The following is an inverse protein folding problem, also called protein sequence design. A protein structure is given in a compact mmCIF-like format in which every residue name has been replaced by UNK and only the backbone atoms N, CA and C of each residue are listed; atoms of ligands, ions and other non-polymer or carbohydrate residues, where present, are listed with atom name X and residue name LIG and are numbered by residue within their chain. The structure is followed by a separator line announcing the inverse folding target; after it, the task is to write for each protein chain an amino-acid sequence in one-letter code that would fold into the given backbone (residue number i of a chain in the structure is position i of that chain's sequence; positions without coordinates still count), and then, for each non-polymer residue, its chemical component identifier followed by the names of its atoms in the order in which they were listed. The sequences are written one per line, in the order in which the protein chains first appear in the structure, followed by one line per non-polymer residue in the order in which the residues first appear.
data_IF_233594878862
#
_entry.id   IF_233594878862
#
_cell.length_a   1.000
_cell.length_b   1.000
_cell.length_c   1.000
_cell.angle_alpha   90.00
_cell.angle_beta   90.00
_cell.angle_gamma   90.00
#
_symmetry.space_group_name_H-M   'P 1'
#
loop_
_entity.id
_entity.type
_entity.pdbx_description
1 polymer ?
#
# COMPACT_ATOMS: atom_id res chain seq x y z
N UNK A 1 1.62 6.91 -11.48
CA UNK A 1 1.62 7.11 -9.93
C UNK A 1 1.70 8.39 -9.67
N UNK A 2 1.09 8.60 -8.42
CA UNK A 2 1.29 9.73 -7.50
C UNK A 2 1.20 9.42 -5.80
N UNK A 3 2.18 10.23 -5.53
CA UNK A 3 2.65 10.24 -4.08
C UNK A 3 1.99 11.05 -3.16
N UNK A 4 1.59 11.03 -1.94
CA UNK A 4 0.89 12.33 -1.42
C UNK A 4 2.22 13.19 -1.21
N UNK A 5 1.71 14.61 -0.44
CA UNK A 5 2.87 15.22 -0.47
C UNK A 5 3.42 15.31 0.75
N UNK A 6 2.97 14.73 1.84
CA UNK A 6 2.66 14.17 3.19
C UNK A 6 3.70 12.85 3.76
N UNK A 7 4.54 12.60 4.19
CA UNK A 7 4.90 11.17 4.60
C UNK A 7 5.07 10.97 5.84
N UNK A 8 4.61 10.02 6.45
CA UNK A 8 5.09 9.19 7.85
C UNK A 8 6.50 8.72 7.98
N UNK A 9 7.17 8.63 9.42
CA UNK A 9 8.15 8.18 9.96
C UNK A 9 8.02 7.97 11.31
N UNK A 10 8.97 7.00 11.45
CA UNK A 10 9.53 6.77 13.03
C UNK A 10 9.23 8.02 14.12
N UNK A 11 9.19 7.49 14.93
CA UNK A 11 8.34 6.57 15.94
C UNK A 11 6.96 6.54 15.44
N UNK A 12 5.90 5.45 15.89
CA UNK A 12 4.63 5.15 16.13
C UNK A 12 4.01 4.14 14.44
N UNK A 13 2.81 4.28 14.62
CA UNK A 13 2.00 3.99 13.93
C UNK A 13 1.05 4.35 12.89
N UNK A 14 0.93 4.15 11.58
CA UNK A 14 -0.18 5.33 11.12
C UNK A 14 -0.70 4.44 9.85
N UNK A 15 -2.29 5.14 9.50
CA UNK A 15 -3.10 3.98 9.28
C UNK A 15 -3.91 5.41 7.99
N UNK A 16 -3.88 5.03 6.58
CA UNK A 16 -4.83 5.52 5.80
C UNK A 16 -5.80 4.07 5.36
N UNK A 17 -7.45 5.28 4.21
CA UNK A 17 -7.87 4.30 3.71
C UNK A 17 -7.95 4.73 2.04
N UNK A 18 -7.90 3.95 1.15
CA UNK A 18 -8.63 3.67 0.05
C UNK A 18 -9.72 3.28 -0.36
N UNK A 19 -10.81 3.71 -1.05
CA UNK A 19 -11.90 3.80 -1.77
C UNK A 19 -11.67 3.17 -3.46
N UNK A 20 -11.91 2.00 -3.81
CA UNK A 20 -11.86 1.46 -5.10
C UNK A 20 -12.85 2.34 -5.88
N UNK A 21 -12.92 3.07 -6.96
CA UNK A 21 -13.90 3.92 -7.59
C UNK A 21 -14.51 3.30 -9.11
N UNK A 22 -13.06 2.69 -9.14
CA UNK A 22 -13.45 2.21 -10.59
C UNK A 22 -12.86 1.17 -11.16
N UNK A 23 -13.66 0.14 -12.07
CA UNK A 23 -12.95 -1.62 -12.54
C UNK A 23 -11.54 -1.16 -12.86
N UNK A 24 -10.69 -2.26 -12.80
CA UNK A 24 -9.06 -1.80 -12.73
C UNK A 24 -8.16 -2.48 -12.16
N UNK A 25 -7.17 -2.27 -12.37
CA UNK A 25 -5.55 -2.72 -11.26
C UNK A 25 -5.98 -1.81 -10.08
N UNK A 26 -6.30 -1.79 -8.99
CA UNK A 26 -5.93 -1.27 -8.02
C UNK A 26 -4.66 -1.65 -7.42
N UNK A 27 -4.17 -0.33 -7.08
CA UNK A 27 -2.12 -0.51 -6.71
C UNK A 27 -2.04 0.68 -5.50
N UNK A 28 -1.66 0.73 -4.70
CA UNK A 28 -2.14 1.46 -3.66
C UNK A 28 -0.94 0.80 -2.34
N UNK A 29 -0.33 1.85 -1.66
CA UNK A 29 0.51 1.52 -0.38
C UNK A 29 1.68 2.52 -0.12
N UNK A 30 2.52 1.93 0.57
CA UNK A 30 3.53 2.89 1.27
C UNK A 30 5.02 3.15 0.20
N UNK A 31 5.66 4.02 -0.14
CA UNK A 31 6.84 4.19 -0.81
C UNK A 31 7.52 5.36 -0.22
N UNK A 32 8.92 4.85 -0.24
CA UNK A 32 9.89 6.28 0.06
C UNK A 32 10.18 6.97 -0.84
N UNK A 33 11.30 8.00 -0.48
CA UNK A 33 11.00 9.44 -1.98
C UNK A 33 11.79 9.09 -3.07
N UNK A 34 12.93 8.45 -2.64
CA UNK A 34 13.53 7.20 -3.59
C UNK A 34 13.28 6.23 -4.44
N UNK A 35 12.12 5.81 -4.22
CA UNK A 35 11.35 4.47 -4.80
C UNK A 35 10.86 5.05 -6.19
N UNK A 36 11.06 3.70 -7.20
CA UNK A 36 10.40 3.83 -8.64
C UNK A 36 8.38 4.23 -8.62
N UNK A 37 8.23 4.64 -9.59
CA UNK A 37 6.78 4.69 -9.70
C UNK A 37 6.47 3.34 -10.41
N UNK A 38 7.32 2.70 -11.03
CA UNK A 38 7.31 1.59 -11.26
C UNK A 38 7.41 0.18 -10.37
N UNK A 39 6.03 -0.46 -10.15
CA UNK A 39 5.66 -1.20 -8.89
C UNK A 39 7.18 -1.90 -8.84
N UNK A 40 7.34 -2.43 -7.48
CA UNK A 40 7.94 -3.78 -6.92
C UNK A 40 8.88 -3.95 -7.53
N UNK A 41 9.71 -3.54 -8.18
CA UNK A 41 10.72 -3.46 -9.12
C UNK A 41 12.06 -3.07 -8.36
N UNK A 42 11.55 -2.36 -6.85
CA UNK A 42 12.66 -1.96 -6.46
C UNK A 42 12.08 -2.42 -4.72
N UNK A 43 13.08 -2.03 -3.59
CA UNK A 43 12.96 -2.61 -2.05
C UNK A 43 12.78 -1.44 -1.14
N UNK A 44 12.03 -0.49 -1.98
CA UNK A 44 11.58 0.89 -1.14
C UNK A 44 9.89 1.76 -1.47
N UNK A 45 9.03 0.49 -1.94
CA UNK A 45 7.92 0.58 -1.94
C UNK A 45 7.37 -1.19 -1.79
N UNK A 46 6.10 -0.79 -0.69
CA UNK A 46 5.21 -2.05 -0.05
C UNK A 46 3.68 -1.75 -0.43
N UNK A 47 3.51 -2.51 -1.86
CA UNK A 47 2.02 -2.32 -2.58
C UNK A 47 1.38 -3.17 -2.90
N UNK A 48 0.31 -2.99 -1.97
CA UNK A 48 -0.90 -3.78 -2.49
C UNK A 48 -2.02 -3.51 -3.60
N UNK A 49 -2.41 -4.93 -4.59
CA UNK A 49 -3.21 -4.29 -5.74
C UNK A 49 -3.71 -5.32 -6.31
N UNK A 50 -4.09 -5.36 -7.54
CA UNK A 50 -4.18 -6.35 -8.41
C UNK A 50 -3.86 -6.97 -9.85
N UNK A 51 -3.76 -7.71 -10.59
CA UNK A 51 -3.23 -7.75 -11.58
C UNK A 51 -3.78 -7.40 -12.62
N UNK A 52 -3.71 -7.11 -13.88
CA UNK A 52 -5.03 -6.87 -15.03
C UNK A 52 -5.87 -7.84 -15.65
N UNK A 53 -7.11 -7.25 -15.49
CA UNK A 53 -7.82 -8.90 -15.39
C UNK A 53 -7.97 -9.31 -14.20
N UNK A 54 -7.26 -9.07 -13.50
CA UNK A 54 -7.47 -10.23 -11.74
C UNK A 54 -8.39 -9.24 -10.41
N UNK A 55 -9.40 -9.81 -10.05
CA UNK A 55 -9.88 -9.28 -8.36
C UNK A 55 -8.65 -9.42 -7.34
N UNK A 56 -8.10 -10.91 -7.50
CA UNK A 56 -6.77 -11.20 -6.44
C UNK A 56 -6.42 -9.91 -5.99
N UNK A 57 -6.06 -10.20 -4.47
CA UNK A 57 -5.40 -8.87 -3.93
C UNK A 57 -3.89 -9.57 -4.10
N UNK A 58 -2.80 -8.58 -4.24
CA UNK A 58 -1.44 -8.91 -3.92
C UNK A 58 -0.77 -8.15 -3.56
N UNK A 59 -0.11 -8.17 -2.25
CA UNK A 59 0.99 -7.39 -1.55
C UNK A 59 2.56 -7.80 -1.80
N UNK A 60 2.70 -6.91 -2.91
CA UNK A 60 4.42 -7.22 -3.41
C UNK A 60 5.42 -6.08 -2.86
N UNK A 61 6.36 -6.45 -2.74
CA UNK A 61 7.51 -5.90 -1.67
C UNK A 61 8.93 -6.61 -2.41
N UNK A 62 9.91 -6.00 -2.84
CA UNK A 62 11.10 -6.40 -2.94
C UNK A 62 10.91 -7.31 -4.69
N UNK A 63 10.12 -7.02 -5.40
CA UNK A 63 9.93 -8.42 -6.22
C UNK A 63 9.00 -9.52 -5.60
N UNK A 64 8.67 -9.82 -4.01
CA UNK A 64 8.44 -11.07 -3.54
C UNK A 64 6.67 -10.36 -3.99
N UNK A 65 5.68 -11.18 -4.04
CA UNK A 65 4.09 -11.13 -4.33
C UNK A 65 3.87 -11.81 -3.50
N UNK A 66 3.08 -11.30 -2.44
CA UNK A 66 2.01 -12.56 -0.81
C UNK A 66 0.73 -12.54 -1.83
N UNK A 67 -0.23 -13.52 -1.70
CA UNK A 67 -1.71 -13.54 -1.45
C UNK A 67 -1.73 -12.55 -0.54
N UNK A 68 -3.15 -12.16 -0.49
CA UNK A 68 -3.39 -11.42 0.26
C UNK A 68 -4.73 -12.16 0.73
N UNK A 69 -5.43 -13.01 0.24
CA UNK A 69 -6.51 -13.88 0.72
C UNK A 69 -7.65 -13.41 0.42
N UNK A 70 -8.33 -12.32 -0.63
CA UNK A 70 -8.96 -11.91 -0.97
C UNK A 70 -9.17 -11.08 -2.09
N UNK A 71 -10.02 -11.16 -2.44
CA UNK A 71 -10.84 -10.25 -3.74
C UNK A 71 -11.17 -8.61 -3.34
N UNK A 72 -10.37 -7.92 -4.36
CA UNK A 72 -10.67 -5.98 -4.44
C UNK A 72 -11.51 -6.09 -5.56
N UNK A 73 -12.41 -5.51 -5.13
CA UNK A 73 -13.64 -4.82 -6.35
C UNK A 73 -14.09 -3.21 -6.18
N UNK A 74 -14.26 -3.09 -7.56
CA UNK A 74 -15.25 -1.44 -7.19
C UNK A 74 -15.93 -1.51 -6.17
N UNK A 75 -15.91 -0.60 -5.34
CA UNK A 75 -16.55 -0.23 -4.04
C UNK A 75 -15.84 -0.88 -2.96
N UNK A 76 -14.90 -1.32 -2.65
CA UNK A 76 -14.25 -1.97 -1.75
C UNK A 76 -13.19 -0.81 -1.14
N UNK A 77 -12.97 -0.49 0.39
CA UNK A 77 -12.25 0.41 1.07
C UNK A 77 -11.30 -0.67 1.62
N UNK A 78 -9.86 -0.37 1.20
CA UNK A 78 -8.27 -0.67 1.31
C UNK A 78 -7.93 -0.19 2.39
N UNK A 79 -8.00 -0.34 3.60
CA UNK A 79 -7.04 -0.11 4.96
C UNK A 79 -5.61 -0.15 4.75
N UNK A 80 -4.97 0.89 4.57
CA UNK A 80 -3.33 0.56 4.41
C UNK A 80 -2.52 0.97 6.02
N UNK A 81 -2.08 0.13 6.51
CA UNK A 81 -1.56 0.64 7.72
C UNK A 81 0.31 -0.04 8.02
N UNK A 82 0.72 0.52 8.72
CA UNK A 82 2.40 1.27 9.08
C UNK A 82 2.53 1.12 10.35
N UNK A 83 3.40 0.36 11.01
CA UNK A 83 3.99 0.19 12.11
C UNK A 83 5.12 0.36 12.36
N UNK A 84 5.89 1.07 12.86
CA UNK A 84 7.60 1.50 12.29
C UNK A 84 8.41 0.87 14.07
N UNK A 85 7.26 1.16 14.67
CA UNK A 85 7.51 0.23 16.03
C UNK A 85 7.87 -0.85 15.92
N UNK A 86 7.56 -1.13 15.55
CA UNK A 86 7.21 -3.58 15.22
C UNK A 86 7.77 -3.36 13.68
N UNK A 87 7.91 -2.76 12.92
CA UNK A 87 8.78 -2.40 11.46
C UNK A 87 8.10 -3.55 10.66
N UNK A 88 6.52 -3.17 10.63
CA UNK A 88 5.52 -4.36 9.71
C UNK A 88 4.65 -3.42 9.08
N UNK A 89 3.72 -3.70 7.79
CA UNK A 89 3.11 -3.46 7.01
C UNK A 89 1.81 -4.46 6.69
N UNK A 90 0.55 -3.50 6.77
CA UNK A 90 -0.36 -4.78 6.85
C UNK A 90 -1.38 -3.70 5.91
N UNK A 91 -2.04 -4.82 5.58
CA UNK A 91 -3.59 -4.48 4.92
C UNK A 91 -4.59 -4.99 5.61
N UNK A 92 -5.66 -4.21 4.81
CA UNK A 92 -7.18 -5.00 5.49
C UNK A 92 -8.24 -4.29 4.21
N UNK A 93 -9.13 -5.22 3.87
CA UNK A 93 -10.34 -4.43 2.85
C UNK A 93 -11.31 -5.04 3.11
N UNK A 94 -12.23 -3.93 3.21
CA UNK A 94 -13.65 -3.73 4.29
C UNK A 94 -13.88 -4.31 6.16
N UNK A 95 -12.30 -4.06 6.14
CA UNK A 95 -12.29 -4.64 7.69
C UNK A 95 -11.98 -5.86 7.63
N UNK A 96 -11.88 -6.90 6.81
CA UNK A 96 -10.82 -8.30 6.60
C UNK A 96 -9.50 -7.88 6.33
N UNK A 97 -8.83 -8.60 7.48
CA UNK A 97 -7.10 -8.47 7.57
C UNK A 97 -6.67 -9.53 6.50
N UNK A 98 -5.71 -8.96 5.71
CA UNK A 98 -4.66 -9.30 5.32
C UNK A 98 -4.05 -11.28 5.93
N UNK A 99 -3.88 -11.63 4.53
CA UNK A 99 -3.04 -12.68 5.56
C UNK A 99 -1.60 -12.63 6.29
N UNK A 100 -1.20 -11.85 5.87
CA UNK A 100 0.47 -11.70 6.37
C UNK A 100 0.87 -10.14 6.86
N UNK A 101 1.31 -9.53 7.68
CA UNK A 101 2.43 -8.60 7.80
C UNK A 101 3.54 -8.49 7.02
N UNK A 102 3.99 -7.71 6.04
CA UNK A 102 5.24 -7.37 5.52
C UNK A 102 6.35 -6.90 6.47
N UNK A 103 7.16 -7.20 6.34
CA UNK A 103 8.65 -6.59 7.44
C UNK A 103 8.89 -5.90 6.39
N UNK A 104 9.19 -4.63 6.89
CA UNK A 104 10.14 -3.47 6.86
C UNK A 104 11.52 -4.06 7.39
N UNK A 105 12.90 -3.78 6.11
CA UNK A 105 14.14 -3.60 6.65
C UNK A 105 14.66 -2.89 7.67
N UNK A 106 15.45 -3.32 8.44
CA UNK A 106 15.79 -2.01 8.99
C UNK A 106 16.19 -0.83 8.51
N UNK A 107 16.98 -0.74 7.63
CA UNK A 107 17.46 0.34 6.84
C UNK A 107 16.70 1.37 5.86
N UNK A 108 15.50 1.06 6.09
CA UNK A 108 14.30 1.13 5.63
C UNK A 108 13.04 2.15 6.93
N UNK A 109 13.32 1.31 8.46
CA UNK A 109 12.83 2.30 9.23
C UNK A 109 13.21 3.82 9.32
N UNK A 110 14.08 4.18 9.15
CA UNK A 110 14.66 5.68 9.18
C UNK A 110 14.08 6.36 8.06
N UNK A 111 13.85 5.92 6.68
CA UNK A 111 13.22 6.79 5.93
C UNK A 111 11.86 7.58 5.72
N UNK A 112 11.20 8.08 5.55
CA UNK A 112 9.97 8.46 5.17
C UNK A 112 9.25 7.67 4.41
N UNK A 113 8.11 7.24 4.55
CA UNK A 113 6.96 6.86 3.52
C UNK A 113 5.79 7.53 3.17
N UNK A 114 5.61 7.73 2.12
CA UNK A 114 4.52 8.48 1.69
C UNK A 114 3.43 7.21 1.38
N UNK A 115 2.17 7.40 1.72
CA UNK A 115 0.75 6.92 1.10
C UNK A 115 1.29 7.31 -0.38
N UNK A 116 0.59 5.96 -1.62
CA UNK A 116 0.80 6.26 -2.72
C UNK A 116 -0.04 6.01 -3.39
N UNK A 117 -0.51 6.30 -4.57
CA UNK A 117 -0.80 5.28 -5.56
C UNK A 117 -0.23 5.10 -7.07
N UNK A 118 -0.02 3.94 -6.96
CA UNK A 118 0.60 3.71 -8.45
C UNK A 118 0.00 2.98 -9.50
N UNK A 119 -0.50 4.05 -10.32
CA UNK A 119 -1.17 2.90 -11.53
C UNK A 119 -0.70 4.52 -12.98
N UNK A 120 -0.47 4.45 -14.15
CA UNK A 120 -0.64 4.70 -15.44
C UNK A 120 -1.63 5.57 -15.80
N UNK A 121 -3.05 4.91 -15.80
CA UNK A 121 -4.10 5.81 -16.11
C UNK A 121 -5.63 5.38 -15.51
N UNK A 122 -5.86 4.88 -13.92
CA UNK A 122 -6.86 5.63 -13.45
C UNK A 122 -6.85 6.66 -12.31
N UNK A 123 -8.62 6.97 -11.70
CA UNK A 123 -7.91 7.69 -10.68
C UNK A 123 -9.05 7.41 -9.34
N UNK A 124 -8.31 6.74 -8.76
CA UNK A 124 -8.88 6.84 -6.89
C UNK A 124 -8.00 7.71 -6.12
N UNK A 125 -9.66 8.43 -6.08
CA UNK A 125 -9.48 9.79 -4.54
C UNK A 125 -9.53 8.84 -3.48
N UNK A 126 -8.17 8.53 -2.84
CA UNK A 126 -8.32 8.40 -1.33
C UNK A 126 -8.33 9.39 -0.16
N UNK A 127 -9.25 9.13 0.17
CA UNK A 127 -9.30 10.07 1.30
C UNK A 127 -8.73 9.60 2.48
N UNK A 128 -7.30 10.09 2.38
CA UNK A 128 -6.12 10.20 3.49
C UNK A 128 -6.42 10.52 5.01
N UNK A 129 -7.64 9.35 5.98
CA UNK A 129 -7.18 10.34 7.20
C UNK A 129 -6.35 9.74 7.81
N UNK A 130 -5.17 10.05 7.80
CA UNK A 130 -4.22 9.83 9.21
C UNK A 130 -4.68 9.78 10.79
N UNK A 131 -4.96 8.56 11.21
CA UNK A 131 -4.99 8.77 12.80
C UNK A 131 -3.64 8.54 13.32
N UNK A 132 -3.44 9.70 14.14
CA UNK A 132 -2.14 9.85 14.71
C UNK A 132 -2.76 8.97 16.47
#
# INVERSE_FOLDING_TARGET
GCRANKGVKAPGAYYYETTVLEDGPVRVGWATNGASLNLGEDDLGIVFGTEDGSTRGLVTFNGDQFDFGAEVRKGDVIGCYIDFDHGVATWNCNGAEGAQPVRIPDRLLNESFFPGKFQPFSVTICFLSIQC
#
